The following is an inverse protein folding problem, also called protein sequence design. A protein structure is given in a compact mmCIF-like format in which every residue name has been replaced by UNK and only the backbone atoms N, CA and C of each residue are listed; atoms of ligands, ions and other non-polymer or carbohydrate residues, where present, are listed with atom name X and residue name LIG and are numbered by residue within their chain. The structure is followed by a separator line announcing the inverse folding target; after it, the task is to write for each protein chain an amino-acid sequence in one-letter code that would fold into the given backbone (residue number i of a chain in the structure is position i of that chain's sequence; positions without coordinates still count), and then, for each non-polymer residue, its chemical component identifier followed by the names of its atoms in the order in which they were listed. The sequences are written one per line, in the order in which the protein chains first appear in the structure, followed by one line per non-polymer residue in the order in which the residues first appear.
data_IF_022708972794
#
_entry.id   IF_022708972794
#
_cell.length_a   1.000
_cell.length_b   1.000
_cell.length_c   1.000
_cell.angle_alpha   90.00
_cell.angle_beta   90.00
_cell.angle_gamma   90.00
#
_symmetry.space_group_name_H-M   'P 1'
#
loop_
_entity.id
_entity.type
_entity.pdbx_description
1 polymer ?
#
# COMPACT_ATOMS: atom_id res chain seq x y z
N UNK A 1 -53.44 37.63 -61.04
CA UNK A 1 -53.38 36.83 -59.94
C UNK A 1 -52.30 36.07 -60.19
N UNK A 2 -51.30 35.96 -60.85
CA UNK A 2 -49.87 34.66 -60.81
C UNK A 2 -49.08 35.43 -60.56
N UNK A 3 -48.50 36.18 -59.90
CA UNK A 3 -47.09 36.67 -59.27
C UNK A 3 -47.23 36.36 -57.93
N UNK A 4 -48.65 36.03 -57.13
CA UNK A 4 -48.57 35.61 -55.47
C UNK A 4 -48.39 33.86 -55.06
N UNK A 5 -48.64 33.78 -56.34
CA UNK A 5 -48.66 31.92 -56.37
C UNK A 5 -47.05 31.38 -56.66
N UNK A 6 -46.60 32.37 -57.32
CA UNK A 6 -44.83 31.98 -57.23
C UNK A 6 -44.29 32.32 -55.80
N UNK A 7 -44.44 33.35 -55.66
CA UNK A 7 -43.96 33.86 -54.36
C UNK A 7 -44.19 32.92 -53.18
N UNK A 8 -45.34 32.47 -53.11
CA UNK A 8 -45.50 31.22 -52.25
C UNK A 8 -44.73 30.11 -52.14
N UNK A 9 -44.81 29.69 -53.40
CA UNK A 9 -44.08 28.49 -54.06
C UNK A 9 -42.41 28.30 -53.72
N UNK A 10 -41.96 29.91 -53.85
CA UNK A 10 -40.47 30.02 -53.75
C UNK A 10 -40.22 29.37 -51.91
N UNK A 11 -41.20 30.27 -51.21
CA UNK A 11 -41.40 30.36 -49.75
C UNK A 11 -41.05 29.31 -49.48
N UNK A 12 -42.05 28.24 -49.82
CA UNK A 12 -42.25 26.80 -49.63
C UNK A 12 -41.00 26.06 -49.74
N UNK A 13 -40.09 26.23 -50.72
CA UNK A 13 -39.12 25.41 -50.83
C UNK A 13 -38.00 25.75 -50.73
N UNK A 14 -38.15 27.25 -50.05
CA UNK A 14 -36.75 27.36 -48.66
C UNK A 14 -37.12 27.05 -47.84
N UNK A 15 -38.23 26.73 -46.93
CA UNK A 15 -38.43 26.13 -45.66
C UNK A 15 -38.13 24.49 -46.17
N UNK A 16 -38.63 24.30 -46.57
CA UNK A 16 -38.38 22.63 -47.25
C UNK A 16 -36.75 22.27 -47.07
N UNK A 17 -35.60 23.52 -47.99
CA UNK A 17 -34.24 23.33 -47.83
C UNK A 17 -33.96 23.34 -46.53
N UNK A 18 -34.17 24.28 -46.00
CA UNK A 18 -33.90 24.70 -44.51
C UNK A 18 -34.09 23.72 -43.57
N UNK A 19 -35.34 23.09 -43.16
CA UNK A 19 -35.46 21.76 -42.56
C UNK A 19 -34.40 20.64 -43.07
N UNK A 20 -33.98 20.77 -43.58
CA UNK A 20 -33.28 19.34 -44.71
C UNK A 20 -31.96 19.62 -44.39
N UNK A 21 -31.36 20.77 -44.24
CA UNK A 21 -30.23 20.61 -44.29
C UNK A 21 -29.90 21.13 -42.04
N UNK A 22 -31.21 21.49 -41.36
CA UNK A 22 -30.93 21.63 -40.25
C UNK A 22 -30.75 19.95 -39.50
N UNK A 23 -31.65 18.82 -40.29
CA UNK A 23 -32.05 17.53 -40.05
C UNK A 23 -30.05 16.96 -40.55
N UNK A 24 -29.57 17.55 -41.25
CA UNK A 24 -28.29 16.75 -41.55
C UNK A 24 -27.29 17.43 -40.92
N UNK A 25 -27.70 18.82 -40.16
CA UNK A 25 -26.23 19.35 -38.95
C UNK A 25 -27.03 18.55 -37.63
N UNK A 26 -28.20 17.81 -37.37
CA UNK A 26 -28.34 17.47 -35.92
C UNK A 26 -27.69 15.99 -35.87
N UNK A 27 -28.15 15.60 -37.19
CA UNK A 27 -27.37 14.52 -37.10
C UNK A 27 -25.77 14.19 -37.20
N UNK A 28 -25.29 15.18 -37.89
CA UNK A 28 -23.52 15.53 -37.51
C UNK A 28 -22.98 15.64 -36.04
N UNK A 29 -24.42 16.88 -35.31
CA UNK A 29 -23.60 16.78 -33.88
C UNK A 29 -24.11 15.85 -33.60
N UNK A 30 -25.30 15.10 -33.60
CA UNK A 30 -25.14 13.60 -32.54
C UNK A 30 -24.69 12.88 -32.77
N UNK A 31 -24.17 12.28 -34.18
CA UNK A 31 -22.62 11.05 -34.63
C UNK A 31 -20.90 11.95 -33.78
N UNK A 32 -21.36 13.46 -34.01
CA UNK A 32 -20.20 13.39 -33.22
C UNK A 32 -19.71 13.97 -31.22
N UNK A 33 -20.98 13.81 -31.16
CA UNK A 33 -20.89 14.03 -29.55
C UNK A 33 -20.90 13.07 -29.18
N UNK A 34 -21.73 11.16 -30.03
CA UNK A 34 -21.66 10.14 -29.07
C UNK A 34 -20.04 9.47 -29.67
N UNK A 35 -19.46 9.75 -30.11
CA UNK A 35 -17.71 9.78 -30.60
C UNK A 35 -17.23 10.27 -29.51
N UNK A 36 -17.34 11.52 -29.13
CA UNK A 36 -16.87 12.35 -27.72
C UNK A 36 -16.88 11.58 -26.87
N UNK A 37 -18.36 11.38 -26.36
CA UNK A 37 -18.74 10.94 -25.16
C UNK A 37 -17.54 9.28 -25.20
N UNK A 38 -17.92 8.39 -26.05
CA UNK A 38 -17.40 6.80 -26.39
C UNK A 38 -16.16 7.53 -25.69
N UNK A 39 -15.21 8.30 -26.42
CA UNK A 39 -13.49 9.04 -26.20
C UNK A 39 -13.06 8.85 -24.37
N UNK A 40 -14.09 9.50 -23.84
CA UNK A 40 -13.94 10.01 -22.52
C UNK A 40 -14.07 8.46 -21.36
N UNK A 41 -14.68 7.60 -21.63
CA UNK A 41 -14.94 6.74 -20.87
C UNK A 41 -13.56 5.77 -21.08
N UNK A 42 -12.47 6.11 -21.43
CA UNK A 42 -11.34 4.80 -22.22
C UNK A 42 -10.19 5.59 -21.76
N UNK A 43 -10.75 6.80 -21.33
CA UNK A 43 -9.13 7.34 -21.15
C UNK A 43 -8.88 7.92 -18.96
N UNK A 44 -9.69 7.18 -18.21
CA UNK A 44 -9.90 7.51 -16.99
C UNK A 44 -9.78 5.66 -15.88
N UNK A 45 -8.36 5.75 -16.69
CA UNK A 45 -8.32 3.83 -16.60
C UNK A 45 -7.22 4.22 -15.32
N UNK A 46 -7.67 4.80 -14.08
CA UNK A 46 -6.35 4.88 -13.16
C UNK A 46 -5.40 3.79 -12.99
N UNK A 47 -4.23 3.32 -13.25
CA UNK A 47 -3.47 2.68 -12.51
C UNK A 47 -3.09 2.98 -10.94
N UNK A 48 -3.22 2.01 -10.03
CA UNK A 48 -2.94 2.32 -8.69
C UNK A 48 -1.78 1.34 -8.17
N UNK A 49 -0.59 1.56 -7.53
CA UNK A 49 0.63 1.34 -7.61
C UNK A 49 0.30 1.09 -5.75
N UNK A 50 0.45 -0.89 -5.69
CA UNK A 50 0.14 -1.07 -4.35
C UNK A 50 2.01 -1.55 -3.88
N UNK A 51 2.33 -0.97 -2.64
CA UNK A 51 3.58 -1.13 -2.26
C UNK A 51 3.72 -2.15 -1.20
N UNK A 52 4.28 -3.35 -0.64
CA UNK A 52 4.44 -4.17 -0.24
C UNK A 52 5.39 -4.67 0.55
N UNK A 53 5.80 -3.82 2.20
CA UNK A 53 7.24 -3.69 2.38
C UNK A 53 7.37 -5.64 3.29
N UNK A 54 8.84 -6.29 3.21
CA UNK A 54 9.01 -7.32 3.30
C UNK A 54 10.34 -7.49 4.32
N UNK A 55 10.56 -8.42 5.42
CA UNK A 55 11.76 -8.87 5.45
C UNK A 55 11.92 -9.97 5.57
N UNK A 56 12.71 -10.54 4.56
CA UNK A 56 12.55 -11.65 4.27
C UNK A 56 13.37 -13.14 5.33
N UNK A 57 14.18 -12.78 5.92
CA UNK A 57 14.55 -13.98 7.02
C UNK A 57 12.82 -13.37 8.42
N UNK A 58 11.88 -12.72 8.34
CA UNK A 58 10.70 -12.86 8.91
C UNK A 58 9.62 -13.69 8.36
N UNK A 59 9.56 -13.20 7.03
CA UNK A 59 8.99 -14.22 6.01
C UNK A 59 9.08 -15.47 5.79
N UNK A 60 10.49 -16.06 5.75
CA UNK A 60 11.16 -17.68 5.95
C UNK A 60 10.87 -18.50 7.35
N UNK A 61 10.81 -17.75 8.02
CA UNK A 61 10.35 -17.38 9.73
C UNK A 61 9.07 -18.13 9.93
N UNK A 62 8.00 -17.63 9.02
CA UNK A 62 6.43 -17.82 9.26
C UNK A 62 6.28 -18.88 8.32
N UNK A 63 7.02 -18.60 7.31
CA UNK A 63 6.61 -20.16 6.24
C UNK A 63 6.46 -21.46 6.28
N UNK A 64 6.60 -22.58 7.47
CA UNK A 64 6.34 -23.08 8.21
C UNK A 64 8.04 -24.14 7.59
N UNK A 65 8.49 -23.56 7.10
CA UNK A 65 10.14 -23.82 6.98
C UNK A 65 11.14 -24.24 8.25
N UNK A 66 10.96 -23.34 9.37
CA UNK A 66 11.38 -22.98 10.64
C UNK A 66 10.21 -23.62 11.87
N UNK A 67 11.27 -24.72 12.19
CA UNK A 67 10.30 -25.59 13.36
C UNK A 67 10.35 -24.75 15.00
N UNK A 68 11.62 -23.73 14.98
CA UNK A 68 12.30 -23.56 16.37
C UNK A 68 12.21 -22.75 16.26
N UNK A 69 12.72 -21.77 17.26
CA UNK A 69 13.27 -20.01 17.68
C UNK A 69 14.78 -20.28 17.47
N UNK A 70 15.28 -20.05 16.18
CA UNK A 70 16.79 -19.72 15.50
C UNK A 70 17.92 -18.69 17.00
N UNK A 71 18.68 -20.17 17.23
CA UNK A 71 18.85 -19.47 18.89
C UNK A 71 20.72 -18.48 18.27
N UNK A 72 20.95 -18.83 16.99
CA UNK A 72 22.18 -18.39 16.35
C UNK A 72 21.73 -17.02 15.49
N UNK A 73 20.56 -16.35 15.21
CA UNK A 73 20.01 -15.38 14.71
C UNK A 73 20.46 -13.70 15.14
N UNK A 74 21.00 -13.35 14.22
CA UNK A 74 21.44 -11.54 14.44
C UNK A 74 19.50 -10.74 15.15
N UNK A 75 18.39 -11.73 14.86
CA UNK A 75 17.16 -11.13 15.53
C UNK A 75 16.65 -11.99 16.35
N UNK A 76 17.27 -12.77 17.62
CA UNK A 76 17.35 -13.55 18.61
C UNK A 76 18.14 -12.58 19.48
N UNK A 77 17.74 -11.99 20.35
CA UNK A 77 18.01 -11.64 21.87
C UNK A 77 17.91 -12.63 23.34
N UNK A 78 18.81 -12.82 23.56
CA UNK A 78 18.80 -14.11 24.57
C UNK A 78 18.39 -15.43 24.14
N UNK A 79 16.51 -15.72 24.41
CA UNK A 79 15.85 -16.86 23.79
C UNK A 79 14.45 -15.91 23.36
N UNK A 80 14.78 -14.58 23.31
CA UNK A 80 13.47 -14.03 22.28
C UNK A 80 13.75 -13.70 20.78
N UNK A 81 13.01 -14.56 19.99
CA UNK A 81 13.22 -14.30 18.49
C UNK A 81 11.80 -13.05 18.28
N UNK A 82 12.50 -11.80 17.30
CA UNK A 82 12.03 -10.48 16.87
C UNK A 82 11.66 -10.83 15.11
N UNK A 83 10.22 -11.11 14.66
CA UNK A 83 9.54 -11.21 13.52
C UNK A 83 9.15 -9.50 13.14
N UNK A 84 9.38 -9.16 11.99
CA UNK A 84 8.75 -8.49 11.59
C UNK A 84 7.73 -8.64 10.57
N UNK A 85 6.73 -7.76 10.17
CA UNK A 85 5.65 -7.48 9.03
C UNK A 85 5.18 -6.25 8.79
N UNK A 86 5.22 -5.99 7.26
CA UNK A 86 4.68 -4.74 6.69
C UNK A 86 3.28 -5.40 6.06
N UNK A 87 2.27 -4.65 6.97
CA UNK A 87 1.22 -4.19 6.79
C UNK A 87 0.75 -3.09 6.24
N UNK A 88 -0.43 -3.23 4.92
CA UNK A 88 -1.21 -2.08 3.83
C UNK A 88 -2.34 -2.07 5.35
N UNK A 89 -2.18 -0.56 4.85
CA UNK A 89 -3.59 -0.03 5.95
C UNK A 89 -4.39 0.73 4.94
N UNK A 90 -3.93 1.72 3.59
CA UNK A 90 -4.65 1.65 2.55
C UNK A 90 -2.95 2.04 1.43
N UNK A 91 -3.66 2.27 0.76
CA UNK A 91 -2.33 2.62 -0.76
C UNK A 91 -1.32 3.15 -0.31
N UNK A 92 -1.77 3.83 0.10
CA UNK A 92 -0.22 5.29 0.64
C UNK A 92 0.12 4.72 1.77
N UNK A 93 -0.58 4.16 3.00
CA UNK A 93 -0.17 4.00 4.22
C UNK A 93 0.30 2.60 4.26
N UNK A 94 1.48 2.66 5.06
CA UNK A 94 1.65 0.85 5.70
C UNK A 94 1.93 1.42 7.25
N UNK A 95 1.89 -0.27 7.97
CA UNK A 95 2.08 -0.71 8.78
C UNK A 95 3.95 -1.56 9.21
N UNK A 96 4.68 -1.34 10.11
CA UNK A 96 5.44 -2.56 10.60
C UNK A 96 4.88 -2.93 11.67
N UNK A 97 4.77 -4.31 12.03
CA UNK A 97 4.26 -4.74 13.25
C UNK A 97 5.40 -5.46 13.34
N UNK A 98 6.00 -5.67 14.96
CA UNK A 98 6.77 -6.39 15.48
C UNK A 98 5.76 -7.86 15.57
N UNK A 99 6.13 -9.23 15.52
CA UNK A 99 6.12 -10.18 16.70
C UNK A 99 7.14 -10.77 17.40
N UNK A 100 7.19 -11.12 18.52
CA UNK A 100 8.13 -11.67 19.66
C UNK A 100 8.06 -13.28 19.85
N UNK A 101 8.56 -13.60 19.97
CA UNK A 101 8.76 -15.69 20.11
C UNK A 101 9.79 -16.09 20.85
N UNK A 102 9.28 -16.69 22.03
CA UNK A 102 10.22 -17.38 23.00
C UNK A 102 10.42 -18.65 23.36
N UNK A 103 11.58 -19.24 23.90
CA UNK A 103 11.26 -20.54 24.04
C UNK A 103 11.15 -20.88 25.97
N UNK A 104 11.08 -19.35 26.57
CA UNK A 104 10.99 -19.53 27.93
C UNK A 104 9.67 -19.36 28.03
N UNK A 105 9.10 -18.95 29.70
CA UNK A 105 7.79 -18.35 30.20
C UNK A 105 8.40 -17.30 30.82
N UNK A 106 7.30 -16.52 31.08
CA UNK A 106 7.19 -14.88 31.81
C UNK A 106 8.72 -13.91 31.69
N UNK A 107 8.67 -13.23 30.22
CA UNK A 107 9.68 -12.57 29.41
C UNK A 107 9.43 -11.46 29.50
N UNK A 108 9.74 -10.23 29.90
CA UNK A 108 9.45 -8.78 29.57
C UNK A 108 10.16 -8.19 28.83
N UNK A 109 10.15 -7.41 27.73
CA UNK A 109 10.57 -6.68 26.32
C UNK A 109 10.19 -4.83 26.90
N UNK A 110 10.73 -4.43 27.16
CA UNK A 110 10.40 -3.16 26.84
C UNK A 110 10.96 -2.46 25.81
N UNK A 111 9.84 -2.25 24.46
CA UNK A 111 10.12 -1.41 22.99
C UNK A 111 10.49 -0.41 23.32
N UNK A 112 11.62 0.17 23.38
CA UNK A 112 12.22 1.28 23.60
C UNK A 112 11.58 2.58 22.33
N UNK A 113 12.21 2.38 21.16
CA UNK A 113 12.05 2.89 19.84
C UNK A 113 11.88 2.12 18.55
N UNK A 114 11.69 2.58 17.59
CA UNK A 114 12.32 2.07 16.34
C UNK A 114 12.52 3.23 15.35
N UNK A 115 13.33 3.13 14.61
CA UNK A 115 13.58 3.87 13.30
C UNK A 115 13.89 3.22 11.74
N UNK A 116 13.04 3.96 11.05
CA UNK A 116 13.09 3.49 9.72
C UNK A 116 14.33 4.71 8.50
N UNK A 117 15.28 3.99 8.43
CA UNK A 117 16.09 4.58 7.70
C UNK A 117 16.23 4.17 6.50
N UNK A 118 16.48 4.86 5.44
CA UNK A 118 17.04 4.78 3.29
C UNK A 118 17.41 5.94 3.23
N UNK A 119 18.78 5.38 2.74
CA UNK A 119 19.93 6.53 2.06
C UNK A 119 20.43 7.57 3.59
N UNK A 120 20.22 8.66 3.37
CA UNK A 120 20.56 9.61 4.61
C UNK A 120 19.41 9.99 5.51
N UNK A 121 18.35 9.58 4.91
CA UNK A 121 16.82 9.89 6.04
C UNK A 121 17.13 8.15 6.81
N UNK A 122 16.35 9.23 8.18
CA UNK A 122 16.38 8.44 9.31
C UNK A 122 15.52 9.28 10.10
N UNK A 123 14.56 8.60 10.36
CA UNK A 123 12.73 8.76 10.95
C UNK A 123 12.88 7.68 12.10
N UNK A 124 12.99 8.46 13.36
CA UNK A 124 12.60 7.86 14.59
C UNK A 124 11.14 7.65 14.86
N UNK A 125 10.90 7.50 16.16
CA UNK A 125 9.51 7.14 16.10
C UNK A 125 9.73 6.25 17.32
N UNK A 126 9.42 7.27 18.46
CA UNK A 126 9.35 6.37 20.05
C UNK A 126 8.25 5.65 20.62
N UNK A 127 8.20 4.93 20.96
CA UNK A 127 7.26 3.66 21.51
C UNK A 127 7.02 3.70 23.22
N UNK A 128 8.31 3.32 23.63
CA UNK A 128 8.28 3.22 25.58
C UNK A 128 7.18 2.52 25.53
N UNK A 129 6.98 0.97 24.96
CA UNK A 129 5.72 0.26 25.38
C UNK A 129 6.62 -1.28 26.00
N UNK A 130 5.98 -1.91 26.73
CA UNK A 130 5.95 -3.30 27.16
C UNK A 130 5.47 -4.18 26.81
N UNK A 131 6.25 -5.20 26.33
CA UNK A 131 5.70 -6.97 25.79
C UNK A 131 5.62 -7.94 26.72
N UNK A 132 5.07 -8.35 27.16
CA UNK A 132 4.85 -9.46 28.23
C UNK A 132 4.74 -10.73 27.58
N UNK A 133 5.70 -12.03 27.86
CA UNK A 133 5.15 -13.00 27.09
C UNK A 133 5.43 -14.36 28.22
N UNK A 134 4.21 -14.66 28.66
CA UNK A 134 3.78 -15.34 29.87
C UNK A 134 4.03 -16.75 29.36
N UNK A 135 3.96 -17.13 28.40
CA UNK A 135 4.08 -18.83 27.89
C UNK A 135 5.24 -18.22 27.16
N UNK A 136 5.63 -19.72 26.96
CA UNK A 136 6.15 -20.05 25.82
C UNK A 136 5.63 -20.80 24.43
N UNK A 137 6.64 -20.10 23.02
CA UNK A 137 6.13 -19.95 22.19
C UNK A 137 6.16 -21.70 21.53
N UNK A 138 5.07 -22.44 21.31
CA UNK A 138 4.55 -23.52 20.89
C UNK A 138 5.00 -23.58 19.42
N UNK A 139 6.06 -24.75 19.21
CA UNK A 139 6.85 -25.38 18.04
C UNK A 139 6.01 -26.02 17.19
N UNK A 140 5.11 -26.31 17.17
CA UNK A 140 4.19 -27.14 16.52
C UNK A 140 3.23 -26.09 15.78
N UNK A 141 3.03 -24.79 16.15
CA UNK A 141 2.10 -23.52 15.41
C UNK A 141 2.85 -22.84 15.50
N UNK A 142 4.61 -22.34 15.37
CA UNK A 142 5.48 -21.10 15.62
C UNK A 142 4.66 -20.02 14.43
N UNK A 143 4.24 -19.94 13.45
CA UNK A 143 4.52 -19.77 12.15
C UNK A 143 3.15 -18.82 12.17
N UNK A 144 1.73 -18.73 13.35
CA UNK A 144 0.61 -17.81 12.79
C UNK A 144 0.71 -17.20 14.13
N UNK A 145 1.15 -17.24 15.42
CA UNK A 145 0.81 -16.68 16.61
C UNK A 145 1.96 -16.08 17.33
N UNK A 146 2.60 -14.76 17.11
CA UNK A 146 3.50 -14.00 17.84
C UNK A 146 2.67 -13.70 19.70
N UNK A 147 3.07 -14.59 20.57
CA UNK A 147 3.04 -14.36 21.60
C UNK A 147 2.67 -12.84 22.19
N UNK A 148 3.53 -11.87 21.81
CA UNK A 148 3.23 -10.33 21.79
C UNK A 148 3.64 -9.76 20.39
N UNK A 149 2.64 -8.86 19.95
CA UNK A 149 2.92 -8.21 19.08
C UNK A 149 2.25 -6.89 18.75
N UNK A 150 2.47 -5.72 18.47
CA UNK A 150 2.42 -4.56 18.28
C UNK A 150 2.85 -3.63 17.00
N UNK A 151 2.35 -2.59 16.48
CA UNK A 151 2.74 -1.62 15.71
C UNK A 151 3.85 -0.89 16.01
N UNK A 152 5.33 -1.16 15.78
CA UNK A 152 6.29 -0.29 15.84
C UNK A 152 6.51 1.14 15.15
N UNK A 153 6.12 0.92 13.66
CA UNK A 153 6.38 2.09 12.83
C UNK A 153 4.84 2.14 11.95
N UNK A 154 4.62 3.84 12.29
CA UNK A 154 3.37 4.10 10.82
C UNK A 154 3.60 4.71 10.13
N UNK A 155 3.80 4.42 8.58
CA UNK A 155 4.77 5.06 7.19
C UNK A 155 3.55 5.51 6.53
N UNK A 156 3.52 6.84 7.18
CA UNK A 156 2.54 7.93 6.33
C UNK A 156 2.71 8.14 4.57
N UNK A 157 1.93 8.03 4.15
CA UNK A 157 2.25 8.73 2.48
C UNK A 157 3.22 9.39 2.19
N UNK A 158 3.61 10.60 2.89
CA UNK A 158 4.93 11.53 2.90
C UNK A 158 5.90 10.74 2.80
N UNK A 159 5.94 9.76 4.09
CA UNK A 159 7.11 8.86 4.24
C UNK A 159 7.02 7.56 3.02
N UNK A 160 6.10 7.50 2.57
CA UNK A 160 5.88 6.20 1.79
C UNK A 160 6.68 7.05 0.51
N UNK A 161 6.40 7.67 -0.12
CA UNK A 161 7.12 8.67 -1.10
C UNK A 161 8.27 8.65 -0.76
N UNK A 162 8.69 9.35 0.14
CA UNK A 162 10.58 9.22 0.36
C UNK A 162 10.72 7.90 0.58
N UNK A 163 10.54 6.50 0.89
CA UNK A 163 10.44 5.80 1.15
C UNK A 163 10.88 5.46 -0.15
N UNK A 164 10.23 5.39 -1.41
CA UNK A 164 9.60 4.91 -2.34
C UNK A 164 11.24 5.68 -3.39
N UNK A 165 10.82 6.89 -3.28
CA UNK A 165 11.87 7.47 -3.86
C UNK A 165 13.54 7.33 -3.96
N UNK A 166 13.96 7.89 -2.34
CA UNK A 166 15.36 7.45 -2.03
C UNK A 166 15.69 5.79 -2.56
N UNK A 167 17.12 6.17 -3.17
CA UNK A 167 17.88 5.02 -3.63
C UNK A 167 18.40 4.66 -2.20
N UNK A 168 18.95 3.67 -2.11
CA UNK A 168 19.75 2.93 -0.50
C UNK A 168 18.97 1.67 -0.11
N UNK A 169 19.46 0.92 0.56
CA UNK A 169 19.02 0.18 1.75
C UNK A 169 18.26 0.72 2.26
N UNK A 170 17.01 -0.40 2.47
CA UNK A 170 16.10 0.23 3.48
C UNK A 170 16.29 -1.09 4.91
N UNK A 171 16.39 -0.05 5.90
CA UNK A 171 16.52 -0.43 7.31
C UNK A 171 15.73 -0.07 8.49
N UNK A 172 14.82 -0.81 8.85
CA UNK A 172 13.78 -0.31 10.13
C UNK A 172 15.36 -0.82 11.29
N UNK A 173 15.54 -0.16 12.22
CA UNK A 173 16.49 -0.62 13.21
C UNK A 173 14.95 -0.45 14.67
N UNK A 174 15.57 -1.46 15.39
CA UNK A 174 14.50 -1.38 16.77
C UNK A 174 15.25 -1.63 17.85
N UNK A 175 15.20 -0.59 18.31
CA UNK A 175 15.79 -0.57 20.23
C UNK A 175 15.08 -1.42 21.42
N UNK A 176 15.53 -2.16 22.37
CA UNK A 176 14.56 -3.12 22.98
C UNK A 176 15.43 -3.15 24.01
N UNK A 177 14.96 -3.01 25.48
CA UNK A 177 15.09 -3.43 26.98
C UNK A 177 14.72 -4.76 26.94
N UNK A 178 15.89 -6.11 27.40
CA UNK A 178 15.51 -6.86 27.99
C UNK A 178 16.35 -7.25 28.66
N UNK A 179 15.63 -8.26 29.76
CA UNK A 179 16.37 -7.83 31.41
C UNK A 179 17.28 -7.36 31.67
N UNK A 180 16.87 -5.62 31.35
CA UNK A 180 17.33 -4.14 31.99
C UNK A 180 18.66 -4.13 31.09
N UNK A 181 18.94 -4.78 30.34
CA UNK A 181 20.04 -4.30 29.19
C UNK A 181 19.07 -4.03 27.77
N UNK A 182 19.86 -3.15 26.91
CA UNK A 182 19.42 -2.18 26.12
C UNK A 182 20.06 -3.19 24.72
N UNK A 183 19.24 -3.63 23.96
CA UNK A 183 19.78 -4.16 22.61
C UNK A 183 19.33 -3.09 21.39
N UNK A 184 19.68 -3.76 20.18
CA UNK A 184 19.68 -2.64 18.89
C UNK A 184 19.29 -3.85 17.36
N UNK A 185 18.54 -3.88 17.40
CA UNK A 185 18.15 -5.61 15.55
C UNK A 185 17.91 -4.29 14.71
N UNK A 186 18.70 -4.90 13.76
CA UNK A 186 18.72 -4.12 12.46
C UNK A 186 17.99 -5.10 11.52
N UNK A 187 16.94 -4.63 10.86
CA UNK A 187 16.02 -5.68 9.71
C UNK A 187 16.36 -4.72 8.37
N UNK A 188 16.47 -5.32 7.82
CA UNK A 188 16.77 -5.14 5.89
C UNK A 188 15.23 -5.36 5.71
N UNK A 189 14.73 -4.10 4.73
CA UNK A 189 13.85 -4.51 4.35
C UNK A 189 13.68 -4.29 2.37
N UNK A 190 13.20 -4.81 2.03
CA UNK A 190 12.41 -5.08 0.62
C UNK A 190 11.40 -4.39 0.38
N UNK A 191 11.02 -3.78 -0.98
CA UNK A 191 9.43 -3.48 -1.59
C UNK A 191 9.46 -4.04 -2.85
N UNK A 192 8.24 -5.08 -2.16
CA UNK A 192 7.49 -5.30 -3.74
C UNK A 192 6.64 -4.25 -4.07
N UNK A 193 6.73 -3.72 -5.69
CA UNK A 193 5.27 -2.58 -6.30
C UNK A 193 4.41 -3.58 -7.01
N UNK A 194 3.38 -3.95 -6.88
CA UNK A 194 2.46 -4.03 -8.18
C UNK A 194 1.31 -3.06 -8.76
N UNK A 195 0.94 -3.10 -9.93
CA UNK A 195 0.51 -2.22 -10.35
C UNK A 195 -1.16 -2.98 -10.93
N UNK A 196 -2.19 -2.08 -10.56
CA UNK A 196 -3.48 -2.51 -10.45
C UNK A 196 -4.43 -1.23 -11.40
N UNK A 197 -5.01 -2.18 -12.04
CA UNK A 197 -5.94 -1.49 -13.20
C UNK A 197 -7.27 -1.13 -12.50
N UNK A 198 -7.15 0.09 -11.87
CA UNK A 198 -8.52 0.59 -11.48
C UNK A 198 -9.59 1.22 -12.24
N UNK A 199 -10.90 0.61 -11.84
CA UNK A 199 -12.21 0.62 -12.94
C UNK A 199 -13.24 1.66 -11.93
N UNK A 200 -13.34 2.62 -12.16
CA UNK A 200 -14.13 3.42 -11.93
C UNK A 200 -15.92 2.73 -11.73
N UNK A 201 -16.04 3.12 -10.16
CA UNK A 201 -17.29 2.52 -9.27
C UNK A 201 -18.22 3.50 -9.75
#
# INVERSE_FOLDING_TARGET
MPQLQQELGRCFQNLKNGMTEMKKFLNKFITLFSLGAMSMFMTACETAEVHTIIHKPSEDFRSEKIKSIPKDSPFTIEDIYFAIEGKEADHDEHYIWLGAYTSSKNREIDILKSSLSVGETNIENRINEKITLDTKTDTENITRNPLGSMNIFTIDPATTKQFLNETGERKLILSVLVDGKEFSITFELDVRTKTYTVFPT
#
